data_IF_623920697548
#
_entry.id   IF_623920697548
#
_cell.length_a   1.000
_cell.length_b   1.000
_cell.length_c   1.000
_cell.angle_alpha   90.00
_cell.angle_beta   90.00
_cell.angle_gamma   90.00
#
_symmetry.space_group_name_H-M   'P 1'
#
loop_
_entity.id
_entity.type
_entity.pdbx_description
1 polymer ?
#
# COMPACT_ATOMS: atom_id res chain seq x y z
N UNK A 1 -23.33 -65.03 -17.03
CA UNK A 1 -22.73 -64.45 -15.87
C UNK A 1 -21.56 -63.28 -16.71
N UNK A 2 -22.00 -62.25 -16.40
CA UNK A 2 -21.25 -61.05 -17.34
C UNK A 2 -20.68 -60.68 -16.27
N UNK A 3 -19.03 -60.70 -16.62
CA UNK A 3 -18.56 -59.92 -15.60
C UNK A 3 -18.19 -58.97 -16.32
N UNK A 4 -18.33 -57.06 -16.01
CA UNK A 4 -18.12 -55.98 -15.76
C UNK A 4 -16.93 -55.31 -15.31
N UNK A 5 -16.24 -54.98 -16.35
CA UNK A 5 -14.46 -54.55 -15.89
C UNK A 5 -14.75 -53.28 -15.35
N UNK A 6 -14.86 -52.53 -14.77
CA UNK A 6 -14.65 -51.38 -14.01
C UNK A 6 -13.25 -50.75 -14.64
N UNK A 7 -12.92 -49.88 -15.73
CA UNK A 7 -12.03 -49.23 -16.00
C UNK A 7 -11.97 -47.49 -14.78
N UNK A 8 -10.86 -47.71 -13.71
CA UNK A 8 -10.51 -46.47 -12.88
C UNK A 8 -9.73 -46.04 -13.69
N UNK A 9 -9.97 -45.14 -14.52
CA UNK A 9 -9.54 -43.53 -15.14
C UNK A 9 -9.08 -42.60 -14.12
N UNK A 10 -7.52 -43.14 -13.43
CA UNK A 10 -6.75 -42.25 -12.44
C UNK A 10 -6.45 -41.04 -13.51
N UNK A 11 -7.17 -40.24 -13.28
CA UNK A 11 -6.57 -38.43 -13.84
C UNK A 11 -5.09 -38.55 -12.86
N UNK A 12 -4.29 -38.58 -13.89
CA UNK A 12 -2.75 -38.01 -13.48
C UNK A 12 -3.16 -36.17 -13.88
N UNK A 13 -3.25 -35.73 -12.99
CA UNK A 13 -3.15 -34.32 -13.17
C UNK A 13 -1.62 -34.33 -13.09
N UNK A 14 -1.10 -33.96 -14.64
CA UNK A 14 0.59 -33.60 -15.35
C UNK A 14 0.45 -32.34 -14.52
N UNK A 15 1.02 -31.92 -13.54
CA UNK A 15 1.20 -30.72 -12.38
C UNK A 15 3.06 -30.71 -13.35
N UNK A 16 3.30 -29.49 -14.60
CA UNK A 16 4.10 -29.00 -15.36
C UNK A 16 5.49 -28.91 -14.75
N UNK A 17 6.53 -30.46 -14.07
CA UNK A 17 7.47 -29.82 -13.39
C UNK A 17 8.15 -28.68 -13.85
N UNK A 18 8.44 -27.53 -13.13
CA UNK A 18 9.90 -26.54 -13.64
C UNK A 18 11.17 -27.54 -14.40
N UNK A 19 11.17 -26.81 -15.62
CA UNK A 19 11.94 -26.86 -16.85
C UNK A 19 13.32 -26.46 -16.61
N UNK A 20 14.65 -27.25 -16.44
CA UNK A 20 16.33 -26.61 -16.35
C UNK A 20 16.10 -25.44 -16.92
N UNK A 21 15.12 -24.99 -17.80
CA UNK A 21 15.61 -23.68 -18.70
C UNK A 21 15.26 -22.41 -17.25
N UNK A 22 14.51 -23.08 -16.87
CA UNK A 22 13.43 -21.97 -15.82
C UNK A 22 14.66 -21.46 -14.82
N UNK A 23 15.36 -22.07 -14.34
CA UNK A 23 16.85 -21.69 -13.05
C UNK A 23 17.50 -21.00 -14.10
N UNK A 24 17.99 -20.78 -15.53
CA UNK A 24 18.65 -20.22 -15.82
C UNK A 24 17.81 -19.07 -16.85
N UNK A 25 16.76 -19.12 -16.69
CA UNK A 25 16.38 -18.08 -16.91
C UNK A 25 15.74 -16.73 -15.54
N UNK A 26 15.36 -17.54 -14.33
CA UNK A 26 15.20 -16.97 -13.36
C UNK A 26 16.79 -16.04 -13.17
N UNK A 27 18.33 -17.02 -12.97
CA UNK A 27 19.41 -15.97 -13.06
C UNK A 27 19.22 -14.96 -13.90
N UNK A 28 18.95 -15.05 -15.22
CA UNK A 28 18.72 -13.94 -16.01
C UNK A 28 18.39 -12.96 -16.07
N UNK A 29 17.47 -12.95 -15.04
CA UNK A 29 16.50 -11.95 -14.86
C UNK A 29 17.65 -10.92 -13.47
N UNK A 30 17.96 -12.04 -12.50
CA UNK A 30 18.17 -11.64 -11.66
C UNK A 30 19.97 -10.83 -11.67
N UNK A 31 21.09 -11.40 -12.63
CA UNK A 31 21.78 -11.14 -12.97
C UNK A 31 21.46 -9.87 -13.54
N UNK A 32 19.94 -9.45 -14.22
CA UNK A 32 20.36 -7.99 -14.99
C UNK A 32 19.65 -7.20 -14.22
N UNK A 33 19.44 -7.71 -13.56
CA UNK A 33 18.46 -6.47 -12.28
C UNK A 33 19.54 -6.26 -11.37
N UNK A 34 20.34 -6.99 -10.98
CA UNK A 34 21.83 -6.40 -10.47
C UNK A 34 23.18 -5.20 -10.86
N UNK A 35 22.89 -6.04 -11.69
CA UNK A 35 23.63 -5.47 -12.54
C UNK A 35 23.68 -4.31 -13.65
N UNK A 36 22.38 -4.09 -13.84
CA UNK A 36 21.97 -3.52 -14.60
C UNK A 36 20.58 -2.83 -14.58
N UNK A 37 19.98 -3.12 -13.51
CA UNK A 37 18.87 -2.65 -13.25
C UNK A 37 18.63 -0.99 -13.21
N UNK A 38 17.19 -0.30 -13.36
CA UNK A 38 17.16 1.11 -13.26
C UNK A 38 16.11 1.33 -12.66
N UNK A 39 15.46 0.43 -11.43
CA UNK A 39 14.46 0.99 -10.67
C UNK A 39 15.05 2.08 -9.33
N UNK A 40 16.46 1.21 -9.27
CA UNK A 40 16.86 3.01 -7.96
C UNK A 40 17.21 3.92 -8.53
N UNK A 41 17.16 3.99 -10.14
CA UNK A 41 17.52 5.79 -10.56
C UNK A 41 16.41 6.44 -11.02
N UNK A 42 15.12 5.13 -11.10
CA UNK A 42 14.16 5.61 -11.41
C UNK A 42 13.21 6.41 -10.34
N UNK A 43 13.78 5.43 -8.68
CA UNK A 43 13.08 5.94 -7.69
C UNK A 43 14.24 7.19 -6.88
N UNK A 44 14.87 7.66 -7.52
CA UNK A 44 15.94 8.82 -7.32
C UNK A 44 14.96 10.20 -7.69
N UNK A 45 14.90 10.16 -8.76
CA UNK A 45 14.22 10.96 -9.49
C UNK A 45 12.50 11.16 -8.92
N UNK A 46 11.35 10.20 -8.53
CA UNK A 46 10.19 9.92 -7.84
C UNK A 46 10.28 10.44 -7.14
N UNK A 47 11.39 10.12 -6.16
CA UNK A 47 11.37 11.39 -4.31
C UNK A 47 12.36 12.30 -4.83
N UNK A 48 13.61 12.49 -5.24
CA UNK A 48 14.46 13.68 -5.30
C UNK A 48 13.96 14.87 -6.33
N UNK A 49 13.52 14.40 -7.29
CA UNK A 49 13.22 15.39 -8.41
C UNK A 49 11.36 15.46 -8.32
N UNK A 50 10.63 14.84 -7.62
CA UNK A 50 9.22 15.19 -7.42
C UNK A 50 8.92 15.11 -5.94
N UNK A 51 9.53 14.20 -5.25
CA UNK A 51 8.68 14.58 -3.89
C UNK A 51 7.62 14.07 -3.44
N UNK A 52 6.97 14.15 -2.50
CA UNK A 52 5.74 14.12 -2.35
C UNK A 52 4.65 13.95 -3.08
N UNK A 53 3.54 13.12 -3.40
CA UNK A 53 2.41 12.94 -4.50
C UNK A 53 1.25 12.28 -3.91
N UNK A 54 0.80 12.83 -3.02
CA UNK A 54 -0.55 12.72 -2.72
C UNK A 54 -1.51 13.21 -3.74
N UNK A 55 -2.53 12.22 -3.79
CA UNK A 55 -3.42 12.63 -5.51
C UNK A 55 -4.12 13.94 -5.30
N UNK A 56 -4.32 14.82 -6.55
CA UNK A 56 -5.14 15.83 -6.46
C UNK A 56 -3.79 16.99 -5.92
N UNK A 57 -2.41 16.64 -5.81
CA UNK A 57 -1.39 17.48 -5.55
C UNK A 57 -0.29 17.58 -7.29
N UNK A 58 0.19 18.54 -7.31
CA UNK A 58 1.11 18.88 -8.26
C UNK A 58 2.07 18.02 -8.70
N UNK A 59 2.36 17.61 -7.12
CA UNK A 59 3.75 16.58 -7.08
C UNK A 59 2.64 14.78 -7.92
N UNK A 60 1.56 14.44 -7.63
CA UNK A 60 0.67 13.53 -8.07
C UNK A 60 0.70 13.37 -9.90
N UNK A 61 0.34 15.06 -10.44
CA UNK A 61 0.63 15.25 -12.13
C UNK A 61 2.07 15.10 -12.21
N UNK A 62 2.72 15.55 -11.39
CA UNK A 62 4.32 15.68 -11.88
C UNK A 62 4.89 14.01 -11.91
N UNK A 63 4.35 13.28 -11.50
CA UNK A 63 4.35 11.50 -11.48
C UNK A 63 3.52 11.09 -12.40
N UNK A 64 2.59 10.91 -12.45
CA UNK A 64 1.80 10.84 -13.98
C UNK A 64 2.51 11.30 -15.50
N UNK A 65 3.33 12.16 -15.57
CA UNK A 65 3.85 12.83 -16.56
C UNK A 65 4.90 12.16 -16.75
N UNK A 66 5.79 11.47 -15.94
CA UNK A 66 7.32 11.29 -15.91
C UNK A 66 7.34 9.91 -16.05
N UNK A 67 6.60 8.79 -15.24
CA UNK A 67 6.06 7.93 -15.43
C UNK A 67 6.05 7.20 -16.79
N UNK A 68 4.70 8.13 -17.13
CA UNK A 68 4.09 7.90 -18.52
C UNK A 68 5.39 7.62 -19.40
N UNK A 69 6.19 9.06 -19.32
CA UNK A 69 7.50 9.22 -20.31
C UNK A 69 8.67 7.88 -19.71
N UNK A 70 8.93 7.79 -18.79
CA UNK A 70 9.88 6.67 -18.72
C UNK A 70 9.52 5.50 -18.92
N UNK A 71 7.97 4.76 -19.46
CA UNK A 71 7.54 3.90 -19.59
C UNK A 71 7.34 3.87 -21.22
N UNK A 72 7.44 4.88 -21.91
CA UNK A 72 7.46 4.88 -23.51
C UNK A 72 8.81 5.37 -24.12
N UNK A 73 9.73 5.74 -22.95
CA UNK A 73 11.11 5.49 -23.23
C UNK A 73 11.27 3.95 -23.51
N UNK A 74 10.59 3.16 -22.99
CA UNK A 74 10.80 1.44 -22.85
C UNK A 74 10.76 0.83 -24.05
N UNK A 75 9.88 2.06 -25.14
CA UNK A 75 9.39 1.18 -26.38
C UNK A 75 8.46 0.07 -25.82
N UNK A 76 7.43 -0.11 -25.38
CA UNK A 76 6.70 -0.71 -24.84
C UNK A 76 4.94 -0.84 -26.52
N UNK A 77 4.31 -1.82 -26.11
CA UNK A 77 3.34 -2.09 -27.57
C UNK A 77 2.61 -0.91 -27.47
N UNK A 78 2.20 -0.31 -25.92
CA UNK A 78 0.97 0.69 -25.67
C UNK A 78 1.44 1.41 -24.47
N UNK A 79 1.34 2.62 -24.44
CA UNK A 79 1.19 3.29 -23.19
C UNK A 79 0.68 4.26 -23.15
N UNK A 80 -0.49 4.59 -22.12
CA UNK A 80 -1.33 5.61 -21.99
C UNK A 80 -1.86 5.65 -20.85
N UNK A 81 -3.23 6.63 -20.87
CA UNK A 81 -3.55 7.27 -19.21
C UNK A 81 -4.89 6.96 -19.21
N UNK A 82 -5.44 6.44 -17.84
CA UNK A 82 -6.64 5.88 -17.57
C UNK A 82 -6.91 7.40 -16.27
N UNK A 83 -8.40 7.88 -16.67
CA UNK A 83 -8.26 8.74 -16.42
C UNK A 83 -9.33 8.62 -14.76
N UNK A 84 -8.23 9.57 -13.97
CA UNK A 84 -9.80 8.75 -12.30
C UNK A 84 -9.92 10.24 -11.57
N UNK A 85 -10.94 9.92 -11.06
CA UNK A 85 -11.19 11.39 -10.40
C UNK A 85 -10.93 11.31 -8.75
N UNK A 86 -9.94 12.10 -8.43
CA UNK A 86 -9.55 11.90 -7.26
C UNK A 86 -9.79 13.43 -6.25
N UNK A 87 -9.41 12.63 -4.80
CA UNK A 87 -10.02 13.64 -3.57
C UNK A 87 -8.85 14.66 -3.64
N UNK A 88 -9.05 16.11 -3.14
CA UNK A 88 -7.94 17.27 -3.26
C UNK A 88 -8.05 17.31 -2.03
N UNK A 89 -6.88 17.19 -0.90
CA UNK A 89 -6.58 17.55 0.26
C UNK A 89 -5.61 18.52 0.64
N UNK A 90 -5.15 19.22 1.23
CA UNK A 90 -3.99 20.42 1.31
C UNK A 90 -3.62 20.49 3.20
N UNK A 91 -2.89 20.02 3.89
CA UNK A 91 -2.13 19.70 4.92
C UNK A 91 -2.49 21.44 5.40
N UNK A 92 -1.49 22.31 4.58
CA UNK A 92 -1.22 23.63 4.98
C UNK A 92 0.10 23.87 5.40
N UNK A 93 0.09 25.23 6.43
CA UNK A 93 1.09 25.11 7.21
C UNK A 93 1.86 24.30 8.18
N UNK A 94 3.01 23.99 8.46
CA UNK A 94 3.44 22.88 9.42
C UNK A 94 2.85 23.26 10.89
N UNK A 95 2.22 21.94 11.26
CA UNK A 95 1.66 22.21 12.69
C UNK A 95 2.12 22.25 13.52
N UNK A 96 1.45 22.45 14.82
CA UNK A 96 2.12 22.84 15.89
C UNK A 96 1.03 22.41 17.22
N UNK A 97 2.18 21.94 18.44
CA UNK A 97 1.44 21.32 19.40
C UNK A 97 2.18 21.67 20.90
N UNK A 98 1.70 21.63 21.79
CA UNK A 98 2.46 22.14 23.33
C UNK A 98 1.08 21.60 24.29
N UNK A 99 1.54 20.22 25.20
CA UNK A 99 1.08 19.81 25.79
C UNK A 99 1.85 21.20 26.93
N UNK A 100 0.41 21.28 28.35
CA UNK A 100 0.72 22.63 29.06
C UNK A 100 -0.09 21.56 30.54
N UNK A 101 0.82 21.70 31.40
CA UNK A 101 0.84 20.75 33.17
C UNK A 101 0.67 21.87 34.05
N UNK A 102 0.64 22.86 34.07
CA UNK A 102 0.30 24.06 35.05
C UNK A 102 0.54 25.46 34.26
N UNK A 103 -0.34 26.70 34.01
CA UNK A 103 -0.43 27.73 33.78
C UNK A 103 1.19 28.13 33.59
N UNK A 104 1.38 28.01 31.78
CA UNK A 104 2.48 28.91 31.54
C UNK A 104 3.80 27.77 31.94
N UNK A 105 3.54 25.95 31.91
CA UNK A 105 4.41 25.21 32.17
C UNK A 105 4.16 24.22 31.07
N UNK A 106 4.79 24.42 29.52
CA UNK A 106 4.19 23.96 28.41
C UNK A 106 5.84 22.80 28.02
N UNK A 107 5.20 21.95 27.03
CA UNK A 107 6.40 21.27 26.43
C UNK A 107 5.65 20.78 24.65
N UNK A 108 6.65 21.09 24.25
CA UNK A 108 6.57 20.88 22.61
C UNK A 108 5.95 19.32 22.45
N UNK A 109 5.82 19.06 21.16
CA UNK A 109 5.22 17.87 21.04
C UNK A 109 5.30 17.55 19.44
N UNK A 110 6.09 16.90 19.22
CA UNK A 110 5.97 16.05 17.55
C UNK A 110 4.47 16.18 16.92
N UNK A 111 4.20 16.27 16.50
CA UNK A 111 2.83 16.34 15.38
C UNK A 111 2.70 16.51 14.07
N UNK A 112 1.68 15.97 13.54
CA UNK A 112 1.36 16.19 12.50
C UNK A 112 0.04 15.75 12.01
N UNK A 113 -1.15 16.46 11.35
CA UNK A 113 -2.35 16.08 10.50
C UNK A 113 -2.64 14.73 10.36
N UNK A 114 -3.60 14.15 10.62
CA UNK A 114 -4.01 12.79 9.63
C UNK A 114 -4.87 13.72 8.48
N UNK A 115 -4.31 12.86 7.42
CA UNK A 115 -5.26 12.81 6.14
C UNK A 115 -6.41 12.93 5.90
N UNK A 116 -7.00 14.11 5.44
CA UNK A 116 -8.32 14.35 5.02
C UNK A 116 -9.00 14.77 6.58
N UNK A 117 -8.18 15.29 7.64
CA UNK A 117 -8.67 16.07 9.07
C UNK A 117 -9.30 17.65 8.56
N UNK A 118 -9.88 18.11 9.29
CA UNK A 118 -10.17 19.59 8.89
C UNK A 118 -9.08 20.61 10.26
N UNK A 119 -9.32 21.86 9.54
CA UNK A 119 -8.34 22.76 10.25
C UNK A 119 -9.09 22.79 12.03
N UNK A 120 -7.97 23.65 12.80
CA UNK A 120 -8.36 23.95 14.37
C UNK A 120 -8.65 25.23 13.77
N UNK A 121 -9.42 26.17 15.01
CA UNK A 121 -9.32 27.42 14.79
C UNK A 121 -7.97 28.06 14.88
N UNK A 122 -8.17 29.16 14.34
CA UNK A 122 -6.74 29.90 13.97
C UNK A 122 -5.47 29.92 15.02
N UNK A 123 -6.27 30.61 16.40
CA UNK A 123 -5.69 30.27 17.78
C UNK A 123 -5.00 29.33 17.77
N UNK A 124 -5.84 28.02 17.69
CA UNK A 124 -5.49 26.70 18.01
C UNK A 124 -6.53 26.25 18.58
N UNK A 125 -6.57 24.85 19.05
CA UNK A 125 -7.46 23.91 19.74
C UNK A 125 -7.06 23.80 21.35
N UNK A 126 -7.39 24.16 22.13
CA UNK A 126 -6.54 24.61 23.25
C UNK A 126 -8.12 23.02 24.09
N UNK A 127 -7.72 21.94 25.06
CA UNK A 127 -8.55 21.12 25.69
C UNK A 127 -7.93 20.60 26.94
N UNK A 128 -8.57 20.46 27.69
CA UNK A 128 -8.26 18.68 28.43
C UNK A 128 -8.46 17.70 27.39
N UNK A 129 -7.52 16.78 28.05
CA UNK A 129 -7.35 15.54 27.54
C UNK A 129 -7.80 14.36 28.44
N UNK A 130 -8.76 13.43 27.09
CA UNK A 130 -8.69 12.07 27.82
C UNK A 130 -7.87 11.16 27.19
N UNK A 131 -7.59 10.02 27.69
CA UNK A 131 -6.81 8.56 27.33
C UNK A 131 -7.48 8.17 27.10
N UNK A 132 -7.97 6.83 25.90
CA UNK A 132 -8.16 5.68 25.35
C UNK A 132 -7.44 4.96 25.01
N UNK A 133 -7.68 3.27 25.22
CA UNK A 133 -7.32 2.44 24.43
C UNK A 133 -7.59 2.34 22.89
N UNK A 134 -8.72 2.89 22.59
CA UNK A 134 -9.00 2.54 21.51
C UNK A 134 -10.82 3.22 21.92
N UNK A 135 -11.40 2.61 20.28
CA UNK A 135 -12.94 2.96 20.07
C UNK A 135 -14.26 2.20 21.33
N UNK A 136 -13.85 0.91 21.49
CA UNK A 136 -14.58 0.66 22.77
C UNK A 136 -14.61 0.72 23.95
N UNK A 137 -13.38 1.72 24.68
CA UNK A 137 -13.10 2.06 26.14
C UNK A 137 -13.71 3.76 25.72
N UNK A 138 -13.83 4.58 24.74
CA UNK A 138 -13.99 5.80 24.29
C UNK A 138 -16.28 5.66 24.46
N UNK A 139 -16.51 4.33 23.39
CA UNK A 139 -17.85 4.30 24.04
C UNK A 139 -18.26 3.72 25.35
N UNK A 140 -17.54 2.86 26.10
CA UNK A 140 -17.95 2.98 28.06
C UNK A 140 -17.82 4.28 28.67
N UNK A 141 -16.78 5.12 28.33
CA UNK A 141 -16.54 6.22 29.07
C UNK A 141 -18.02 6.91 28.63
N UNK A 142 -18.89 7.43 27.56
CA UNK A 142 -19.95 7.87 27.21
C UNK A 142 -19.45 9.61 27.21
N UNK A 143 -20.56 10.23 26.74
CA UNK A 143 -21.08 11.88 26.70
C UNK A 143 -19.99 12.64 27.99
N UNK A 144 -20.77 11.66 28.87
CA UNK A 144 -20.36 13.01 30.44
C UNK A 144 -19.25 12.69 30.60
N UNK A 145 -17.93 12.04 30.24
CA UNK A 145 -16.38 11.75 30.50
C UNK A 145 -15.41 12.44 28.92
N UNK A 146 -16.26 12.85 28.37
CA UNK A 146 -15.58 13.37 26.74
C UNK A 146 -15.87 14.63 26.20
N UNK A 147 -17.12 14.72 26.39
CA UNK A 147 -17.67 16.23 25.87
C UNK A 147 -16.59 17.50 26.24
N UNK A 148 -16.34 18.32 25.31
CA UNK A 148 -15.57 19.31 25.07
C UNK A 148 -14.13 18.65 25.42
N UNK A 149 -13.51 17.76 25.53
CA UNK A 149 -11.75 17.37 25.68
C UNK A 149 -11.68 16.86 24.37
N UNK A 150 -10.59 16.69 24.11
CA UNK A 150 -9.20 15.67 23.41
C UNK A 150 -9.18 14.72 23.50
N UNK A 151 -9.67 13.49 22.33
CA UNK A 151 -9.72 12.65 22.75
C UNK A 151 -7.88 11.77 22.47
N UNK A 152 -7.42 11.10 23.15
CA UNK A 152 -6.39 10.99 23.06
C UNK A 152 -6.38 9.09 22.71
N UNK A 153 -5.71 8.86 21.69
CA UNK A 153 -6.33 7.27 21.31
C UNK A 153 -4.86 7.02 21.21
N UNK A 154 -4.24 6.11 22.36
CA UNK A 154 -3.10 5.47 22.51
C UNK A 154 -2.61 4.13 22.62
N UNK A 155 -3.70 3.12 21.70
CA UNK A 155 -3.35 2.05 21.72
C UNK A 155 -2.26 1.62 20.69
N UNK A 156 -1.15 0.94 21.32
CA UNK A 156 0.06 0.79 20.61
C UNK A 156 -0.21 -0.67 19.51
N UNK A 157 0.55 -0.49 18.54
CA UNK A 157 0.97 -1.82 17.39
C UNK A 157 1.59 -2.96 18.58
N UNK A 158 1.12 -4.24 18.44
CA UNK A 158 1.09 -5.00 19.24
C UNK A 158 2.66 -5.93 18.76
N UNK A 159 3.55 -5.26 20.35
CA UNK A 159 5.08 -5.57 19.90
C UNK A 159 5.42 -7.12 20.13
N UNK A 160 4.53 -8.22 20.21
CA UNK A 160 4.71 -9.36 20.16
C UNK A 160 4.48 -10.44 18.69
N UNK A 161 3.21 -9.42 17.86
CA UNK A 161 3.37 -9.99 16.56
C UNK A 161 4.72 -9.87 15.81
N UNK A 162 5.20 -10.97 14.90
CA UNK A 162 6.19 -11.33 14.21
C UNK A 162 5.77 -10.56 13.05
N UNK A 163 4.53 -10.75 12.29
CA UNK A 163 4.03 -9.66 10.96
C UNK A 163 3.59 -8.40 11.80
N UNK A 164 4.75 -7.69 11.49
CA UNK A 164 4.01 -5.77 11.63
C UNK A 164 2.91 -5.18 11.03
N UNK A 165 2.28 -6.17 9.95
CA UNK A 165 1.23 -5.77 9.20
C UNK A 165 -0.06 -6.24 10.09
N UNK A 166 0.13 -7.41 10.58
CA UNK A 166 -0.85 -8.03 11.81
C UNK A 166 -1.12 -6.99 12.77
N UNK A 167 -0.24 -6.53 13.38
CA UNK A 167 -0.02 -5.41 14.70
C UNK A 167 -0.42 -4.01 14.20
N UNK A 168 -0.01 -3.30 12.84
CA UNK A 168 -0.42 -2.41 12.38
C UNK A 168 -2.52 -2.62 12.34
N UNK A 169 -2.49 -3.70 11.54
CA UNK A 169 -3.87 -3.86 11.31
C UNK A 169 -4.92 -4.13 13.22
N UNK A 170 -4.22 -4.08 13.60
CA UNK A 170 -4.90 -4.37 15.48
C UNK A 170 -5.02 -2.96 15.67
N UNK A 171 -4.54 -1.75 15.53
CA UNK A 171 -4.41 -0.39 16.09
C UNK A 171 -5.17 0.79 14.98
N UNK A 172 -5.35 0.27 13.48
CA UNK A 172 -5.46 1.58 12.39
C UNK A 172 -6.65 1.75 12.96
N UNK A 173 -7.69 1.33 12.89
CA UNK A 173 -9.48 1.66 13.17
C UNK A 173 -9.09 3.17 14.34
N UNK A 174 -8.61 3.21 14.82
CA UNK A 174 -8.07 4.18 15.93
C UNK A 174 -7.65 5.66 15.17
N UNK A 175 -7.31 5.63 14.11
CA UNK A 175 -6.71 6.64 13.21
C UNK A 175 -7.65 7.29 12.63
N UNK A 176 -8.06 5.71 11.16
CA UNK A 176 -8.97 6.04 10.66
C UNK A 176 -10.47 6.81 10.99
N UNK A 177 -11.22 6.05 11.87
CA UNK A 177 -12.88 6.23 12.24
C UNK A 177 -12.32 7.17 13.32
N UNK A 178 -11.78 7.36 14.05
CA UNK A 178 -10.86 7.77 16.14
C UNK A 178 -12.34 9.07 15.83
N UNK A 179 -11.55 9.63 14.80
CA UNK A 179 -12.30 11.78 14.99
C UNK A 179 -13.89 10.98 14.66
N UNK A 180 -14.50 10.47 13.49
CA UNK A 180 -15.99 10.13 13.72
C UNK A 180 -16.27 9.63 15.29
N UNK A 181 -16.03 9.04 15.74
CA UNK A 181 -16.72 8.34 16.80
C UNK A 181 -16.69 9.40 18.04
N UNK A 182 -15.58 9.76 18.42
CA UNK A 182 -15.10 10.87 19.08
C UNK A 182 -15.98 11.80 18.99
N UNK A 183 -16.56 12.57 18.14
CA UNK A 183 -17.44 13.86 17.81
C UNK A 183 -18.60 13.29 18.23
N UNK A 184 -19.05 12.60 17.69
CA UNK A 184 -20.62 11.67 18.30
C UNK A 184 -20.70 11.76 19.72
N UNK A 185 -19.54 11.87 21.12
CA UNK A 185 -19.76 12.06 22.06
C UNK A 185 -19.53 13.14 22.79
N UNK A 186 -19.06 14.09 21.72
CA UNK A 186 -18.78 15.53 22.18
C UNK A 186 -17.59 15.91 22.29
N UNK A 187 -16.22 15.28 21.74
CA UNK A 187 -15.25 15.85 21.50
C UNK A 187 -14.85 16.59 20.70
N UNK A 188 -14.25 17.59 20.91
CA UNK A 188 -13.74 18.75 20.10
C UNK A 188 -12.12 19.13 19.00
N UNK A 189 -11.78 17.76 19.53
CA UNK A 189 -10.29 17.08 18.79
C UNK A 189 -9.87 15.37 18.95
N UNK A 190 -9.05 15.56 18.66
CA UNK A 190 -8.15 13.73 18.14
C UNK A 190 -6.91 14.27 18.02
N UNK A 191 -6.20 12.99 19.02
CA UNK A 191 -4.78 12.66 19.09
C UNK A 191 -4.98 11.65 18.89
N UNK A 192 -3.67 10.94 18.07
CA UNK A 192 -3.38 9.69 18.03
C UNK A 192 -2.17 9.04 17.95
N UNK A 193 -1.53 8.00 18.55
CA UNK A 193 -0.60 7.63 18.77
C UNK A 193 -0.22 7.20 17.43
N UNK A 194 1.20 7.62 16.71
CA UNK A 194 1.77 6.94 15.79
C UNK A 194 1.97 5.58 15.95
N UNK A 195 1.41 4.84 14.41
CA UNK A 195 1.63 3.48 14.34
C UNK A 195 3.34 2.90 13.68
N UNK A 196 3.76 3.08 14.93
CA UNK A 196 5.40 2.46 15.06
C UNK A 196 5.55 2.01 15.74
N UNK A 197 6.12 0.09 15.84
CA UNK A 197 6.79 -0.13 16.99
C UNK A 197 8.27 0.45 17.23
N UNK A 198 9.01 1.26 16.79
CA UNK A 198 9.93 1.90 17.17
C UNK A 198 9.28 3.26 18.26
N UNK A 199 10.05 3.67 19.44
CA UNK A 199 9.62 4.92 19.81
C UNK A 199 11.02 5.56 19.06
N UNK A 200 10.26 6.77 18.83
CA UNK A 200 11.48 8.23 18.15
C UNK A 200 9.91 9.29 18.15
N UNK A 201 10.48 10.43 17.65
CA UNK A 201 9.81 11.77 17.62
C UNK A 201 9.51 12.04 15.73
N UNK A 202 9.44 11.05 15.60
CA UNK A 202 8.51 11.34 14.00
C UNK A 202 6.85 10.99 14.29
N UNK A 203 5.94 12.15 13.80
CA UNK A 203 4.64 10.85 14.08
C UNK A 203 4.78 11.08 12.48
N UNK A 204 3.33 10.50 12.96
CA UNK A 204 3.17 9.20 11.61
C UNK A 204 1.76 9.72 10.75
N UNK A 205 1.52 10.07 9.84
CA UNK A 205 0.06 10.60 9.50
C UNK A 205 -0.60 9.48 8.53
N UNK A 206 -1.51 9.42 8.15
CA UNK A 206 -2.48 8.36 7.33
C UNK A 206 -3.55 8.65 7.12
N UNK A 207 -4.31 8.22 6.48
CA UNK A 207 -5.80 8.82 6.12
C UNK A 207 -6.50 8.52 7.31
N UNK A 208 -7.67 9.42 7.21
CA UNK A 208 -8.62 8.97 8.54
C UNK A 208 -10.39 9.23 7.58
N UNK A 209 -11.31 9.08 7.66
CA UNK A 209 -12.82 9.07 7.16
C UNK A 209 -13.63 9.71 8.56
N UNK A 210 -14.35 10.83 7.61
CA UNK A 210 -15.75 11.13 8.64
C UNK A 210 -16.89 10.46 8.28
N UNK A 211 -16.51 9.25 7.30
CA UNK A 211 -17.85 8.97 6.41
C UNK A 211 -18.64 10.07 6.00
N UNK A 212 -20.00 9.62 6.44
CA UNK A 212 -21.33 10.42 5.70
C UNK A 212 -21.18 11.31 7.25
N UNK A 213 -20.81 11.78 7.61
CA UNK A 213 -21.01 12.58 8.82
C UNK A 213 -20.82 14.18 7.90
N UNK A 214 -21.85 15.00 8.50
CA UNK A 214 -21.99 16.13 8.30
C UNK A 214 -20.74 17.15 8.44
N UNK A 215 -20.33 18.31 7.59
CA UNK A 215 -18.81 19.14 7.95
C UNK A 215 -19.16 19.86 9.43
N UNK A 216 -20.22 20.13 9.39
CA UNK A 216 -20.23 21.41 11.26
C UNK A 216 -20.21 20.15 11.61
N UNK A 217 -19.94 18.80 12.32
CA UNK A 217 -19.72 18.13 12.91
C UNK A 217 -18.08 17.49 13.06
N UNK A 218 -17.21 17.82 12.38
CA UNK A 218 -16.17 17.09 12.06
C UNK A 218 -15.27 17.98 13.02
N UNK A 219 -14.40 17.45 13.96
CA UNK A 219 -13.42 17.88 14.52
C UNK A 219 -11.84 17.40 14.32
N UNK A 220 -11.17 18.43 14.48
CA UNK A 220 -9.79 18.26 13.83
C UNK A 220 -9.12 17.21 14.54
N UNK A 221 -7.79 16.45 14.03
CA UNK A 221 -7.57 15.00 14.38
C UNK A 221 -5.88 15.00 13.77
N UNK A 222 -5.05 14.31 14.82
CA UNK A 222 -3.59 14.62 14.11
C UNK A 222 -3.16 13.36 14.94
N UNK A 223 -2.10 13.03 14.37
CA UNK A 223 -1.04 12.24 15.29
C UNK A 223 0.29 13.13 15.93
N UNK A 224 0.61 12.05 17.01
CA UNK A 224 1.90 12.24 17.53
C UNK A 224 2.72 11.12 17.80
N UNK A 225 4.15 11.72 17.62
CA UNK A 225 5.21 10.59 18.10
C UNK A 225 4.60 9.28 18.73
N UNK A 226 5.62 8.21 18.69
CA UNK A 226 5.27 7.32 20.10
C UNK A 226 6.43 7.95 21.35
N UNK A 227 7.54 8.37 21.15
CA UNK A 227 7.95 9.58 22.80
C UNK A 227 7.07 10.49 22.86
N UNK A 228 6.22 11.47 22.01
CA UNK A 228 5.30 12.18 22.33
C UNK A 228 4.17 11.58 23.49
N UNK A 229 3.71 10.12 22.78
CA UNK A 229 2.26 9.61 23.48
C UNK A 229 2.42 8.84 24.45
N UNK A 230 4.21 8.14 24.96
CA UNK A 230 4.62 7.76 25.78
C UNK A 230 4.82 9.07 27.37
N UNK A 231 5.16 9.95 26.62
CA UNK A 231 4.97 11.02 27.83
C UNK A 231 4.14 11.78 28.20
N UNK A 232 2.97 11.94 27.05
CA UNK A 232 1.60 12.22 27.79
C UNK A 232 1.07 11.39 28.41
N UNK A 233 1.30 10.30 28.00
CA UNK A 233 0.09 9.36 28.97
C UNK A 233 0.82 8.98 30.53
N UNK A 234 2.09 9.20 30.63
CA UNK A 234 2.87 9.55 31.93
C UNK A 234 2.31 10.46 32.77
N UNK A 235 2.50 11.71 31.99
CA UNK A 235 1.65 13.40 32.41
C UNK A 235 0.66 12.69 32.65
N UNK A 236 -0.63 12.30 31.94
CA UNK A 236 -1.86 11.88 32.27
C UNK A 236 -2.23 11.37 33.66
N UNK A 237 -1.31 10.49 33.96
CA UNK A 237 -1.42 9.64 35.39
C UNK A 237 -1.05 10.34 36.40
N UNK A 238 0.27 11.90 36.00
CA UNK A 238 0.21 12.36 37.25
C UNK A 238 -0.52 13.90 37.42
N UNK A 239 -1.14 14.02 36.22
CA UNK A 239 -1.53 15.54 36.45
C UNK A 239 -3.47 15.50 34.71
N UNK A 240 -4.37 14.45 35.81
CA UNK A 240 -5.53 14.13 35.05
C UNK A 240 -5.85 15.43 34.27
N UNK A 241 -5.68 16.87 34.62
CA UNK A 241 -6.40 17.94 34.41
C UNK A 241 -5.39 18.67 33.71
N UNK A 242 -4.08 18.10 32.68
CA UNK A 242 -3.39 18.64 32.22
C UNK A 242 -4.32 19.14 30.64
N UNK A 243 -3.64 20.36 29.96
CA UNK A 243 -4.15 20.36 28.18
C UNK A 243 -3.21 20.29 27.42
N UNK A 244 -3.95 19.86 26.26
CA UNK A 244 -3.21 19.93 24.94
C UNK A 244 -3.71 21.14 24.52
N UNK A 245 -2.98 21.76 23.29
CA UNK A 245 -3.16 22.71 22.65
C UNK A 245 -2.27 22.11 21.10
N UNK A 246 -3.28 22.14 19.84
CA UNK A 246 -2.80 21.98 18.67
C UNK A 246 -3.15 23.22 17.43
N UNK A 247 -2.34 22.99 16.41
CA UNK A 247 -2.96 23.69 15.60
C UNK A 247 -2.39 23.59 14.00
N UNK A 248 -3.23 23.05 12.94
CA UNK A 248 -3.45 22.35 11.84
C UNK A 248 -4.18 23.82 11.22
N UNK A 249 -3.93 23.49 9.72
CA UNK A 249 -4.49 24.25 8.40
C UNK A 249 -5.20 23.34 7.62
N UNK A 250 -5.96 22.53 7.30
CA UNK A 250 -5.55 21.36 6.34
C UNK A 250 -7.11 21.52 5.92
N UNK A 251 -7.26 21.64 4.10
CA UNK A 251 -8.44 22.13 3.75
C UNK A 251 -8.72 20.85 2.71
N UNK A 252 -10.10 20.48 2.69
CA UNK A 252 -10.72 20.01 1.22
C UNK A 252 -11.15 20.74 0.25
N UNK A 253 -11.04 20.28 -0.59
CA UNK A 253 -11.24 21.20 -1.89
C UNK A 253 -11.86 20.15 -2.94
N UNK A 254 -12.85 20.54 -4.16
CA UNK A 254 -13.63 19.61 -4.93
C UNK A 254 -12.69 18.58 -5.16
N UNK A 255 -13.27 17.62 -6.01
CA UNK A 255 -12.17 16.43 -6.69
C UNK A 255 -11.90 16.89 -7.75
N UNK A 256 -10.46 16.12 -8.35
CA UNK A 256 -9.88 17.21 -9.29
C UNK A 256 -9.36 15.68 -10.15
N UNK A 257 -9.33 15.80 -11.50
CA UNK A 257 -8.99 14.71 -12.63
C UNK A 257 -7.56 14.26 -12.26
N UNK A 258 -7.17 13.08 -12.37
CA UNK A 258 -6.00 12.27 -12.57
C UNK A 258 -5.86 11.01 -13.27
N UNK A 259 -4.84 10.34 -12.80
CA UNK A 259 -4.55 9.28 -13.96
C UNK A 259 -4.30 7.96 -13.63
N UNK A 260 -4.36 6.96 -13.39
CA UNK A 260 -3.45 5.68 -13.65
C UNK A 260 -2.62 5.56 -14.51
N UNK A 261 -1.47 5.36 -14.79
CA UNK A 261 0.00 5.12 -15.37
C UNK A 261 -0.51 3.85 -16.09
N UNK A 262 -0.12 3.25 -17.47
CA UNK A 262 -0.55 1.86 -17.90
C UNK A 262 0.57 2.10 -19.27
N UNK A 263 1.09 0.60 -18.82
CA UNK A 263 2.06 0.58 -19.92
C UNK A 263 2.24 -1.30 -20.61
N UNK A 264 2.13 -2.05 -21.85
CA UNK A 264 2.08 -3.12 -21.94
C UNK A 264 2.95 -3.71 -22.86
N UNK A 265 3.28 -4.79 -22.96
CA UNK A 265 4.05 -5.89 -23.62
C UNK A 265 3.03 -7.27 -23.89
N UNK A 266 2.16 -6.72 -25.30
CA UNK A 266 1.22 -7.60 -25.64
C UNK A 266 2.03 -9.00 -26.27
N UNK A 267 1.25 -10.09 -25.72
CA UNK A 267 1.08 -11.32 -25.64
C UNK A 267 1.30 -12.04 -27.02
N UNK A 268 2.27 -12.92 -27.23
CA UNK A 268 2.14 -13.40 -28.57
C UNK A 268 1.48 -14.38 -28.81
N UNK A 269 1.10 -15.67 -28.07
CA UNK A 269 0.39 -16.14 -27.74
C UNK A 269 -1.31 -16.32 -27.49
N UNK A 270 -1.39 -15.37 -26.61
CA UNK A 270 -2.41 -15.07 -25.76
C UNK A 270 -2.97 -13.44 -25.54
N UNK A 271 -3.01 -12.92 -26.52
CA UNK A 271 -2.57 -11.46 -26.48
C UNK A 271 -4.28 -10.75 -25.19
N UNK A 272 -5.25 -11.30 -25.44
CA UNK A 272 -6.51 -11.16 -24.83
C UNK A 272 -5.72 -11.56 -23.18
N UNK A 273 -4.91 -12.48 -22.36
CA UNK A 273 -4.55 -12.89 -21.63
C UNK A 273 -4.11 -12.02 -20.80
N UNK A 274 -4.62 -10.87 -19.70
CA UNK A 274 -3.18 -10.06 -19.04
C UNK A 274 -3.17 -10.37 -17.47
N UNK A 275 -2.04 -10.49 -17.71
CA UNK A 275 -1.14 -10.54 -16.56
C UNK A 275 -0.68 -8.93 -15.88
N UNK A 276 -1.29 -8.82 -15.07
CA UNK A 276 -0.99 -7.45 -14.36
C UNK A 276 -0.03 -7.18 -13.39
N UNK A 277 1.20 -6.51 -13.50
CA UNK A 277 2.01 -6.04 -12.00
C UNK A 277 2.00 -4.31 -11.97
N UNK A 278 1.93 -4.31 -10.94
CA UNK A 278 1.55 -2.61 -10.36
C UNK A 278 2.06 -2.48 -8.36
N UNK A 279 1.97 -1.28 -8.39
CA UNK A 279 1.73 -0.41 -6.72
C UNK A 279 1.16 1.08 -7.00
N UNK A 280 0.91 1.79 -6.01
CA UNK A 280 0.14 2.85 -6.38
C UNK A 280 1.25 4.02 -6.78
N UNK A 281 0.71 5.03 -6.89
CA UNK A 281 2.18 6.13 -7.83
C UNK A 281 1.58 7.59 -7.10
N UNK A 282 0.71 7.63 -6.38
CA UNK A 282 0.35 8.60 -4.95
C UNK A 282 1.43 8.12 -3.64
N UNK A 283 1.85 9.18 -3.06
CA UNK A 283 2.03 8.98 -1.90
C UNK A 283 1.57 9.79 -0.52
N UNK A 284 1.36 9.43 0.66
CA UNK A 284 1.09 10.56 1.50
C UNK A 284 2.14 11.91 0.94
N UNK A 285 1.77 13.01 2.38
CA UNK A 285 2.37 14.28 1.95
C UNK A 285 3.56 14.73 2.58
N UNK A 286 4.18 13.92 3.81
CA UNK A 286 5.36 13.50 4.43
C UNK A 286 5.92 12.61 4.01
N UNK A 287 7.33 12.88 3.68
CA UNK A 287 8.25 12.57 2.94
C UNK A 287 8.55 12.61 1.58
N UNK A 288 9.11 11.79 1.04
CA UNK A 288 8.81 11.16 -0.34
C UNK A 288 8.65 10.06 -0.46
N UNK A 289 7.77 9.64 -0.03
CA UNK A 289 7.07 8.46 -0.44
C UNK A 289 8.02 7.44 -1.29
N UNK A 290 9.54 7.02 -0.42
CA UNK A 290 10.27 6.12 -1.36
C UNK A 290 9.89 4.90 -0.93
N UNK A 291 9.15 4.15 0.48
CA UNK A 291 9.02 2.81 0.26
C UNK A 291 7.43 2.49 0.13
N UNK A 292 6.77 3.70 0.34
CA UNK A 292 5.20 4.11 0.46
C UNK A 292 5.14 4.76 -0.96
N UNK A 293 4.51 4.61 -2.03
CA UNK A 293 4.97 3.33 -2.73
C UNK A 293 5.82 3.45 -3.95
N UNK A 294 6.69 4.25 -4.06
CA UNK A 294 7.69 4.75 -5.24
C UNK A 294 8.53 3.20 -5.08
N UNK A 295 9.03 2.72 -4.12
CA UNK A 295 9.43 1.23 -4.66
C UNK A 295 8.45 -0.03 -5.19
N UNK A 296 7.54 0.16 -4.87
CA UNK A 296 6.39 -0.63 -5.65
C UNK A 296 6.23 -0.34 -7.13
N UNK A 297 6.38 1.08 -7.54
CA UNK A 297 6.10 1.76 -8.86
C UNK A 297 6.88 1.56 -9.33
N UNK A 298 8.46 1.71 -9.13
CA UNK A 298 9.66 1.37 -9.76
C UNK A 298 9.79 -0.01 -10.08
N UNK A 299 9.50 -0.89 -9.29
CA UNK A 299 9.54 -2.51 -9.47
C UNK A 299 8.54 -2.84 -10.35
N UNK A 300 7.83 -2.70 -10.24
CA UNK A 300 6.67 -2.90 -11.38
C UNK A 300 7.13 -2.45 -13.13
N UNK A 301 7.71 -1.35 -13.28
CA UNK A 301 8.05 -0.69 -13.94
C UNK A 301 9.54 -1.63 -14.61
N UNK A 302 10.32 -1.91 -13.48
CA UNK A 302 11.32 -2.52 -14.11
C UNK A 302 10.98 -4.18 -14.76
N UNK A 303 10.15 -4.73 -13.92
CA UNK A 303 9.42 -5.73 -14.47
C UNK A 303 9.47 -6.50 -16.48
N UNK A 304 9.10 -4.85 -16.28
CA UNK A 304 8.46 -4.75 -18.23
C UNK A 304 10.13 -4.38 -18.98
N UNK A 305 11.02 -3.78 -18.20
CA UNK A 305 12.50 -3.51 -18.60
C UNK A 305 13.21 -4.49 -18.74
N UNK A 306 13.12 -5.61 -17.67
CA UNK A 306 13.84 -6.88 -17.55
C UNK A 306 13.50 -8.01 -18.56
N UNK A 307 11.79 -7.79 -19.20
CA UNK A 307 11.23 -8.55 -20.60
C UNK A 307 12.03 -8.47 -22.29
N UNK A 308 11.97 -7.07 -21.67
CA UNK A 308 12.93 -6.07 -22.67
C UNK A 308 14.48 -6.41 -23.31
N UNK A 309 15.04 -6.14 -21.87
CA UNK A 309 16.62 -6.46 -21.77
C UNK A 309 16.85 -7.80 -22.17
N UNK A 310 16.66 -8.66 -21.25
CA UNK A 310 16.53 -10.12 -21.46
C UNK A 310 16.21 -10.92 -22.91
N UNK A 311 15.25 -9.98 -23.52
CA UNK A 311 14.81 -10.55 -24.89
C UNK A 311 13.50 -11.38 -24.52
N UNK A 312 13.03 -11.52 -23.71
CA UNK A 312 11.95 -12.26 -23.55
C UNK A 312 10.68 -11.83 -23.80
N UNK A 313 9.80 -13.09 -24.68
CA UNK A 313 8.35 -12.40 -25.77
C UNK A 313 7.78 -13.10 -24.80
N UNK A 314 6.51 -12.17 -23.52
CA UNK A 314 5.36 -12.85 -23.22
C UNK A 314 4.81 -13.75 -24.12
N UNK A 315 4.04 -15.30 -23.92
CA UNK A 315 3.13 -15.41 -24.46
C UNK A 315 1.81 -14.58 -23.97
N UNK A 316 1.23 -14.11 -23.03
CA UNK A 316 0.42 -13.26 -22.36
C UNK A 316 1.06 -11.74 -22.87
N UNK A 317 -0.34 -10.93 -22.86
CA UNK A 317 0.00 -9.23 -22.17
C UNK A 317 0.47 -9.31 -21.10
N UNK A 318 1.85 -8.70 -20.58
CA UNK A 318 2.15 -7.53 -19.41
C UNK A 318 2.14 -6.42 -19.50
N UNK A 319 1.47 -6.39 -18.57
CA UNK A 319 1.05 -4.64 -18.38
C UNK A 319 1.29 -3.93 -16.84
N UNK A 320 1.55 -3.13 -16.87
CA UNK A 320 1.97 -2.00 -15.48
C UNK A 320 1.11 -1.33 -15.38
N UNK A 321 0.41 -1.24 -14.47
CA UNK A 321 -0.46 -0.35 -13.90
C UNK A 321 -0.02 0.18 -12.30
N UNK A 322 0.01 1.65 -12.70
CA UNK A 322 0.23 3.09 -11.74
C UNK A 322 -0.12 3.24 -11.18
N UNK A 323 -1.15 2.90 -10.14
CA UNK A 323 -2.03 3.43 -9.57
C UNK A 323 -2.51 4.30 -9.12
N UNK A 324 -3.26 5.19 -9.28
CA UNK A 324 -3.54 6.73 -8.67
C UNK A 324 -4.68 6.73 -7.20
N UNK A 325 -4.49 7.43 -6.37
CA UNK A 325 -4.92 7.43 -5.17
C UNK A 325 -5.33 6.01 -4.30
N UNK A 326 -4.28 5.38 -3.74
CA UNK A 326 -4.67 4.19 -3.34
C UNK A 326 -4.82 5.14 -1.32
N UNK A 327 -3.45 5.75 -1.00
CA UNK A 327 -3.49 6.57 0.19
C UNK A 327 -4.89 7.25 0.98
N UNK A 328 -6.04 7.14 0.23
CA UNK A 328 -6.80 8.37 0.48
C UNK A 328 -8.15 7.40 -0.15
N UNK A 329 -8.09 6.89 -0.95
CA UNK A 329 -9.67 6.52 -1.70
C UNK A 329 -9.69 5.14 -2.37
N UNK A 330 -8.76 4.48 -2.79
CA UNK A 330 -8.50 3.18 -3.73
C UNK A 330 -9.47 3.38 -4.74
N UNK A 331 -9.20 5.26 -5.59
CA UNK A 331 -10.19 4.91 -6.56
C UNK A 331 -9.40 4.60 -7.62
N UNK A 332 -7.95 4.58 -8.37
CA UNK A 332 -7.25 3.73 -9.11
C UNK A 332 -7.57 2.61 -9.63
N UNK A 333 -7.64 1.99 -8.30
CA UNK A 333 -7.94 0.65 -8.72
C UNK A 333 -9.14 0.02 -8.76
N UNK A 334 -9.94 0.80 -8.22
CA UNK A 334 -11.44 0.82 -8.46
C UNK A 334 -11.95 0.75 -10.14
N UNK A 335 -11.64 2.24 -10.50
CA UNK A 335 -11.29 2.61 -11.70
C UNK A 335 -10.89 1.80 -13.09
N UNK A 336 -10.05 1.18 -12.35
CA UNK A 336 -8.88 0.22 -13.15
C UNK A 336 -10.25 -1.30 -13.92
N UNK A 337 -10.80 -1.64 -12.81
CA UNK A 337 -11.16 -2.69 -12.37
C UNK A 337 -12.71 -2.72 -13.02
N UNK A 338 -13.11 -1.68 -12.61
CA UNK A 338 -14.68 -1.02 -13.74
C UNK A 338 -14.54 -1.08 -15.35
N UNK A 339 -13.42 -0.29 -15.75
CA UNK A 339 -13.49 -0.57 -17.29
C UNK A 339 -12.63 -1.90 -17.54
N UNK A 340 -11.89 -2.56 -17.16
CA UNK A 340 -11.74 -4.13 -17.20
C UNK A 340 -13.24 -4.60 -17.06
N UNK A 341 -13.97 -4.37 -16.22
CA UNK A 341 -14.89 -5.15 -16.64
C UNK A 341 -15.90 -4.93 -17.67
N UNK A 342 -16.07 -3.46 -17.90
CA UNK A 342 -16.77 -2.64 -19.05
C UNK A 342 -16.24 -3.11 -20.05
N UNK A 343 -14.96 -3.35 -20.55
CA UNK A 343 -14.27 -3.60 -21.88
C UNK A 343 -14.55 -5.53 -22.21
N UNK A 344 -14.53 -5.84 -21.05
CA UNK A 344 -14.55 -7.83 -21.42
C UNK A 344 -13.17 -8.35 -21.19
N UNK A 345 -12.07 -7.03 -21.01
CA UNK A 345 -11.17 -7.58 -20.42
C UNK A 345 -10.59 -8.63 -19.37
N UNK A 346 -9.83 -9.89 -20.02
CA UNK A 346 -9.71 -11.38 -18.98
C UNK A 346 -8.29 -11.00 -18.44
N UNK A 347 -8.42 -10.82 -17.15
CA UNK A 347 -7.12 -10.90 -16.58
C UNK A 347 -7.04 -11.96 -15.26
N UNK A 348 -6.28 -12.82 -15.83
CA UNK A 348 -5.87 -14.09 -15.07
C UNK A 348 -5.08 -14.29 -13.90
N UNK A 349 -4.36 -13.12 -13.91
CA UNK A 349 -2.83 -12.56 -12.75
C UNK A 349 -2.76 -11.41 -12.58
N UNK A 350 -2.54 -10.80 -10.83
CA UNK A 350 -2.26 -10.07 -10.77
C UNK A 350 -1.36 -9.86 -9.76
N UNK A 351 0.24 -8.97 -10.06
CA UNK A 351 0.91 -8.92 -8.59
C UNK A 351 0.65 -7.56 -7.93
N UNK A 352 1.05 -7.48 -6.97
CA UNK A 352 1.17 -5.79 -6.16
C UNK A 352 2.53 -5.77 -5.54
N UNK A 353 3.00 -4.81 -5.52
CA UNK A 353 4.31 -4.78 -4.76
C UNK A 353 3.95 -3.28 -4.07
N UNK A 354 3.45 -3.18 -2.40
CA UNK A 354 3.32 -2.62 -1.78
C UNK A 354 3.49 -2.73 -0.22
N UNK A 355 4.75 -3.26 0.18
CA UNK A 355 5.26 -3.33 1.43
C UNK A 355 6.77 -2.76 1.38
N UNK A 356 6.73 -1.87 0.57
CA UNK A 356 8.16 -1.19 0.51
C UNK A 356 9.39 -1.75 0.04
N UNK A 357 10.35 -1.32 -0.34
CA UNK A 357 11.72 -1.72 -1.05
C UNK A 357 12.70 -2.63 -0.26
N UNK A 358 12.43 -3.08 0.84
CA UNK A 358 13.33 -3.71 1.63
C UNK A 358 13.70 -5.32 0.93
N UNK A 359 14.15 -6.42 1.54
CA UNK A 359 15.01 -7.68 1.05
C UNK A 359 13.68 -8.33 0.52
N UNK A 360 12.96 -8.95 -0.63
CA UNK A 360 11.96 -9.78 -0.81
C UNK A 360 12.15 -10.83 -0.09
N UNK A 361 11.32 -11.62 0.24
CA UNK A 361 10.71 -12.42 0.77
C UNK A 361 9.85 -13.77 0.22
N UNK A 362 9.14 -13.44 -0.17
CA UNK A 362 8.24 -14.35 -1.44
C UNK A 362 7.06 -13.57 -1.43
N UNK A 363 6.00 -14.39 -1.58
CA UNK A 363 4.62 -13.67 -1.82
C UNK A 363 3.69 -14.11 -1.18
N UNK A 364 2.35 -13.20 -0.80
CA UNK A 364 1.10 -14.27 -0.61
C UNK A 364 0.01 -14.53 -1.77
N UNK A 365 -0.72 -15.44 -1.68
CA UNK A 365 -1.98 -15.41 -3.14
C UNK A 365 -2.79 -15.50 -2.58
N UNK A 366 -3.99 -14.94 -3.03
CA UNK A 366 -5.44 -15.25 -2.95
C UNK A 366 -6.33 -15.81 -3.87
N UNK A 367 -5.79 -16.92 -4.36
CA UNK A 367 -6.34 -18.20 -5.17
C UNK A 367 -6.83 -19.19 -4.49
N UNK A 368 -7.17 -20.38 -5.17
CA UNK A 368 -7.78 -21.81 -4.61
C UNK A 368 -6.71 -22.89 -4.16
N UNK A 369 -7.00 -23.45 -3.68
CA UNK A 369 -6.29 -24.74 -2.86
C UNK A 369 -5.25 -25.43 -4.38
N UNK A 370 -6.03 -25.92 -5.52
CA UNK A 370 -5.38 -26.30 -6.73
C UNK A 370 -4.44 -25.63 -7.48
N UNK A 371 -4.76 -23.80 -7.20
CA UNK A 371 -3.94 -23.02 -7.83
C UNK A 371 -2.63 -22.72 -7.06
N UNK A 372 -2.65 -23.19 -5.69
CA UNK A 372 -1.68 -22.62 -4.67
C UNK A 372 -0.76 -24.12 -4.93
N UNK A 373 -1.24 -25.16 -4.91
CA UNK A 373 -0.31 -25.79 -4.94
C UNK A 373 0.53 -26.24 -6.12
N UNK A 374 0.02 -25.73 -7.11
CA UNK A 374 0.59 -25.65 -8.53
C UNK A 374 1.57 -24.24 -8.16
N UNK A 375 1.59 -22.90 -7.87
CA UNK A 375 2.50 -21.97 -7.72
C UNK A 375 3.50 -22.47 -6.58
N UNK A 376 3.59 -23.51 -5.74
CA UNK A 376 4.02 -23.78 -4.33
C UNK A 376 4.77 -25.10 -5.52
N UNK A 377 4.88 -25.65 -5.96
CA UNK A 377 5.88 -26.49 -6.79
C UNK A 377 6.69 -25.71 -7.59
N UNK A 378 6.63 -24.27 -7.65
CA UNK A 378 7.78 -23.15 -8.32
C UNK A 378 8.87 -22.78 -7.27
N UNK A 379 8.24 -22.75 -6.09
CA UNK A 379 9.22 -22.16 -4.89
C UNK A 379 10.45 -23.00 -5.13
N UNK A 380 11.24 -23.97 -5.63
CA UNK A 380 12.36 -24.44 -5.61
C UNK A 380 13.05 -23.96 -6.41
N UNK A 381 12.46 -23.21 -7.29
CA UNK A 381 13.17 -22.62 -8.31
C UNK A 381 13.86 -21.04 -7.45
N UNK A 382 12.97 -20.40 -6.53
CA UNK A 382 13.41 -18.89 -5.63
C UNK A 382 14.50 -19.54 -4.54
N UNK A 383 14.85 -20.87 -4.05
CA UNK A 383 15.45 -20.69 -2.83
C UNK A 383 16.96 -20.67 -3.40
N UNK A 384 17.36 -20.63 -4.00
CA UNK A 384 18.66 -19.94 -4.46
C UNK A 384 19.17 -18.19 -4.21
N UNK A 385 17.87 -17.54 -4.13
CA UNK A 385 17.78 -15.84 -4.16
C UNK A 385 17.22 -15.88 -2.22
N UNK A 386 16.99 -17.11 -1.30
CA UNK A 386 16.44 -16.77 -0.43
C UNK A 386 15.28 -16.42 -0.26
N UNK A 387 14.22 -16.50 -1.43
CA UNK A 387 12.60 -16.39 -1.39
C UNK A 387 11.96 -17.74 -0.79
N UNK A 388 11.66 -17.53 0.24
CA UNK A 388 10.84 -18.41 0.91
C UNK A 388 9.37 -18.58 1.53
N UNK A 389 8.70 -17.34 1.30
CA UNK A 389 7.34 -17.30 1.44
C UNK A 389 6.29 -17.54 0.58
N UNK A 390 5.68 -18.65 0.38
CA UNK A 390 4.69 -18.97 -0.72
C UNK A 390 3.51 -18.92 0.33
N UNK A 391 2.42 -18.67 0.53
CA UNK A 391 1.34 -18.55 1.64
C UNK A 391 0.09 -18.02 0.51
N UNK A 392 -0.96 -18.89 1.17
CA UNK A 392 -2.46 -18.29 0.76
C UNK A 392 -2.43 -16.89 1.91
N UNK A 393 -3.12 -16.00 1.10
CA UNK A 393 -3.50 -14.39 1.97
C UNK A 393 -3.91 -13.59 1.18
N UNK A 394 -3.84 -12.22 1.56
CA UNK A 394 -4.01 -11.23 1.09
C UNK A 394 -3.30 -10.52 0.00
N UNK A 395 -3.42 -10.02 -1.14
CA UNK A 395 -2.47 -9.82 -2.12
C UNK A 395 -2.52 -8.31 -2.26
N UNK A 396 -2.98 -6.86 -3.10
CA UNK A 396 -2.66 -5.94 -2.52
C UNK A 396 -3.89 -5.15 -2.73
N UNK A 397 -3.83 -3.93 -2.28
CA UNK A 397 -5.20 -2.93 -2.28
C UNK A 397 -6.12 -2.82 -3.66
N UNK A 398 -4.87 -2.13 -4.42
CA UNK A 398 -5.48 -1.93 -5.36
C UNK A 398 -5.89 -2.71 -6.48
N UNK A 399 -4.89 -3.92 -6.46
CA UNK A 399 -5.30 -5.08 -7.52
C UNK A 399 -6.53 -5.64 -6.96
N UNK A 400 -6.90 -6.16 -5.44
CA UNK A 400 -8.37 -6.08 -5.15
C UNK A 400 -9.61 -6.70 -5.75
N UNK A 401 -10.07 -5.24 -6.32
CA UNK A 401 -11.19 -4.83 -7.23
C UNK A 401 -11.40 -5.84 -7.95
N UNK A 402 -9.92 -6.34 -9.40
CA UNK A 402 -10.04 -7.61 -9.84
C UNK A 402 -10.27 -9.10 -9.17
N UNK A 403 -10.08 -9.27 -8.22
CA UNK A 403 -10.55 -10.77 -7.88
C UNK A 403 -12.02 -11.17 -8.13
N UNK A 404 -11.84 -12.13 -8.84
CA UNK A 404 -12.61 -13.08 -9.43
C UNK A 404 -12.20 -14.79 -9.16
N UNK A 405 -13.54 -15.62 -9.65
CA UNK A 405 -13.23 -16.85 -9.46
C UNK A 405 -11.82 -17.22 -10.38
N UNK A 406 -11.89 -17.19 -11.57
CA UNK A 406 -11.07 -17.05 -12.55
C UNK A 406 -9.47 -16.48 -12.67
N UNK A 407 -9.25 -15.60 -11.67
CA UNK A 407 -7.46 -15.24 -11.29
C UNK A 407 -6.97 -15.37 -10.22
N UNK A 408 -5.83 -15.71 -10.14
CA UNK A 408 -5.32 -15.20 -8.98
C UNK A 408 -4.69 -13.83 -8.92
N UNK A 409 -4.52 -13.53 -7.35
CA UNK A 409 -4.13 -12.14 -6.73
C UNK A 409 -2.91 -12.53 -6.50
N UNK A 410 -1.64 -11.85 -6.64
CA UNK A 410 -0.25 -11.83 -5.97
C UNK A 410 -0.03 -10.66 -4.90
N UNK A 411 1.20 -10.54 -4.03
CA UNK A 411 1.08 -9.66 -3.45
C UNK A 411 3.16 -10.10 -3.02
N UNK A 412 3.64 -9.12 -3.19
CA UNK A 412 5.07 -9.01 -3.43
C UNK A 412 5.44 -9.23 -1.40
N UNK A 413 6.33 -9.90 -1.06
CA UNK A 413 6.62 -9.79 0.47
C UNK A 413 7.79 -9.78 1.07
N UNK A 414 8.44 -8.16 1.05
CA UNK A 414 9.62 -8.52 1.79
C UNK A 414 9.86 -8.48 3.46
N UNK A 415 10.93 -7.83 3.83
CA UNK A 415 11.25 -8.25 5.35
C UNK A 415 10.26 -6.89 5.64
N UNK A 416 9.62 -7.17 6.62
CA UNK A 416 8.30 -5.95 6.74
C UNK A 416 8.88 -5.45 8.34
N UNK A 417 10.02 -6.30 8.56
CA UNK A 417 10.21 -5.22 10.05
C UNK A 417 10.73 -3.98 10.27
N UNK A 418 11.41 -3.22 9.80
CA UNK A 418 11.40 -1.82 9.35
C UNK A 418 10.71 -0.80 8.86
N UNK A 419 9.35 -1.63 8.23
CA UNK A 419 8.57 -0.60 6.78
C UNK A 419 7.89 0.09 8.23
N UNK A 420 7.31 0.02 9.63
CA UNK A 420 6.74 0.80 9.90
C UNK A 420 7.50 1.86 10.42
N UNK A 421 9.03 1.92 10.55
CA UNK A 421 9.96 2.99 10.57
C UNK A 421 9.33 4.07 9.72
N UNK A 422 8.89 3.53 8.66
CA UNK A 422 9.15 4.70 7.44
C UNK A 422 7.71 4.92 7.06
N UNK A 423 7.06 4.21 7.06
CA UNK A 423 5.48 3.85 6.56
C UNK A 423 4.87 5.48 7.30
N UNK A 424 4.56 6.20 6.11
CA UNK A 424 3.45 7.39 6.37
C UNK A 424 4.29 8.53 7.47
N UNK A 425 5.49 8.22 7.43
CA UNK A 425 6.57 9.67 8.08
C UNK A 425 7.53 10.57 7.16
N UNK A 426 7.74 11.68 7.97
CA UNK A 426 9.10 12.49 6.90
C UNK A 426 10.16 11.68 6.41
N UNK A 427 10.57 10.71 7.26
CA UNK A 427 11.92 9.60 6.90
C UNK A 427 11.57 8.45 5.76
N UNK A 428 10.03 8.38 5.75
CA UNK A 428 10.17 7.78 4.05
C UNK A 428 10.67 8.42 2.94
N UNK A 429 11.93 8.63 2.77
CA UNK A 429 12.97 9.43 1.83
C UNK A 429 13.82 8.16 1.06
N UNK A 430 14.50 8.70 -0.15
CA UNK A 430 15.11 7.37 -1.05
C UNK A 430 16.76 7.05 -0.11
N UNK A 431 16.97 7.52 0.84
CA UNK A 431 17.98 7.24 1.70
C UNK A 431 17.74 6.14 2.55
N UNK A 432 16.76 6.26 2.81
CA UNK A 432 15.69 4.91 3.32
C UNK A 432 15.72 3.68 2.73
N UNK A 433 15.89 3.76 1.00
CA UNK A 433 15.87 2.43 0.42
C UNK A 433 17.34 1.87 0.14
N UNK A 434 17.24 0.92 0.21
CA UNK A 434 18.77 -0.09 -0.66
C UNK A 434 18.31 -0.11 -2.15
N UNK A 435 19.70 0.28 -2.79
CA UNK A 435 19.81 -0.23 -3.88
C UNK A 435 19.32 -2.12 -4.25
N UNK A 436 20.17 -2.61 -3.68
CA UNK A 436 20.42 -4.03 -3.99
C UNK A 436 19.02 -4.74 -3.41
N UNK A 437 18.65 -4.27 -2.31
CA UNK A 437 17.20 -5.01 -1.92
C UNK A 437 15.88 -4.62 -2.74
N UNK A 438 16.38 -3.46 -3.40
CA UNK A 438 15.27 -3.09 -4.37
C UNK A 438 14.91 -3.79 -5.82
N UNK A 439 16.29 -3.85 -6.19
CA UNK A 439 16.56 -4.67 -7.61
C UNK A 439 16.09 -6.08 -7.05
N UNK A 440 16.15 -6.55 -6.44
CA UNK A 440 16.14 -8.31 -5.80
C UNK A 440 14.36 -8.22 -5.70
N UNK A 441 13.51 -7.07 -5.29
CA UNK A 441 12.37 -7.28 -5.33
C UNK A 441 11.91 -7.26 -6.94
N UNK A 442 12.71 -6.27 -7.84
CA UNK A 442 11.97 -6.24 -9.20
C UNK A 442 12.55 -7.79 -9.89
N UNK A 443 13.31 -8.29 -9.64
CA UNK A 443 14.36 -9.74 -10.28
C UNK A 443 12.77 -10.82 -9.81
N UNK A 444 12.56 -10.78 -8.38
CA UNK A 444 11.45 -11.88 -8.08
C UNK A 444 10.09 -11.76 -8.43
N UNK A 445 9.74 -10.48 -8.90
CA UNK A 445 8.70 -9.90 -9.45
C UNK A 445 8.48 -10.45 -10.91
N UNK A 446 9.52 -10.21 -11.75
CA UNK A 446 9.84 -10.55 -12.48
C UNK A 446 9.61 -12.19 -13.05
N UNK A 447 10.30 -12.53 -11.83
CA UNK A 447 10.30 -14.70 -11.87
C UNK A 447 9.81 -15.01 -12.02
N UNK A 448 8.23 -14.63 -10.55
CA UNK A 448 7.46 -15.19 -10.80
C UNK A 448 6.13 -14.46 -11.61
N UNK A 449 5.83 -13.51 -12.58
CA UNK A 449 5.48 -13.32 -13.54
C UNK A 449 5.76 -13.96 -14.97
N UNK A 450 6.70 -13.84 -15.41
CA UNK A 450 7.35 -15.27 -15.94
C UNK A 450 7.21 -17.11 -15.88
N UNK A 451 7.05 -17.28 -14.75
CA UNK A 451 6.82 -18.99 -14.59
C UNK A 451 5.27 -18.75 -14.98
N UNK A 452 4.41 -17.60 -14.46
CA UNK A 452 2.91 -17.21 -14.69
C UNK A 452 2.81 -18.00 -16.37
N UNK A 453 3.32 -16.53 -16.91
CA UNK A 453 3.18 -16.76 -18.26
C UNK A 453 3.78 -17.85 -19.13
N UNK A 454 4.65 -18.63 -18.71
CA UNK A 454 5.41 -19.99 -19.72
C UNK A 454 4.29 -20.71 -19.34
N UNK A 455 3.43 -21.40 -17.84
CA UNK A 455 2.96 -22.38 -17.42
C UNK A 455 1.63 -22.12 -17.27
N UNK A 456 1.31 -20.75 -16.97
CA UNK A 456 -0.50 -21.01 -16.60
C UNK A 456 -0.98 -21.62 -15.19
N UNK A 457 -2.20 -21.41 -15.14
CA UNK A 457 -2.58 -22.15 -13.87
C UNK A 457 -3.53 -22.94 -14.81
N UNK A 458 -4.02 -24.35 -14.36
CA UNK A 458 -5.43 -24.87 -15.12
C UNK A 458 -6.50 -24.14 -14.30
N UNK A 459 -6.69 -23.07 -15.43
CA UNK A 459 -8.56 -22.72 -15.30
C UNK A 459 -9.65 -23.53 -15.73
N UNK A 460 -10.45 -23.64 -14.84
CA UNK A 460 -11.64 -25.00 -15.36
C UNK A 460 -12.01 -24.33 -16.50
N UNK A 461 -12.36 -24.77 -17.61
CA UNK A 461 -12.69 -24.29 -19.34
C UNK A 461 -14.02 -24.75 -19.01
N UNK A 462 -14.64 -23.65 -18.72
CA UNK A 462 -16.10 -23.31 -18.50
C UNK A 462 -15.91 -22.27 -19.57
N UNK A 463 -16.38 -22.63 -21.09
CA UNK A 463 -17.13 -21.60 -22.04
C UNK A 463 -18.24 -20.79 -21.80
N UNK A 464 -17.87 -20.04 -20.47
CA UNK A 464 -19.17 -19.48 -19.81
C UNK A 464 -18.63 -18.02 -19.62
N UNK A 465 -17.80 -17.24 -20.80
CA UNK A 465 -17.43 -15.81 -20.83
C UNK A 465 -18.17 -15.30 -21.87
N UNK A 466 -19.06 -15.99 -22.14
CA UNK A 466 -20.36 -14.92 -23.20
C UNK A 466 -21.05 -14.88 -22.55
N UNK A 467 -21.61 -13.76 -21.83
CA UNK A 467 -22.92 -13.11 -21.86
C UNK A 467 -22.41 -11.82 -20.58
#
# INVERSE_FOLDING_TARGET
>A
MLRIIFFLFLSVALHAQPNPSDKEQLKTFFDTSLLNGQAYEWLDYLTNRIGSRLSGSLGAERAVAWTKAALDALGLDRVYLQPVKVPKWVRGAKEFALIETAPGVTFNVPITALGGSVATPSVGLKAFVVEVQGIEELKALGREQIEGKIVFFNRPMQADLISTFQAYSGCVDQRYSGAKEASAYGAVGVIVRSMNLRLDDLPHTGAMSYGDQDVSKRIPAAAISTNAAEKLSKLLKLEPNLKFLFRQQCKTYPDVWSHNVIGEITGSEFPNEIIVVGGHLDSLDLGDGAHDDGAGVVQSMEVLRLFKATGYKPKRTIRVVLFMNEENGLRGGNAYADNALLTGERHIFALESDAGGFTPRGFSFNCSDEEFAQIESWKPLFKPYLIHYFEQGGSGADIRPLKNKYNVLAGLRPDSQRYFDHHHAENDTFDAVNKRELELGAATMTSLIYLYDTYGLAVPSDNTFAR
#
